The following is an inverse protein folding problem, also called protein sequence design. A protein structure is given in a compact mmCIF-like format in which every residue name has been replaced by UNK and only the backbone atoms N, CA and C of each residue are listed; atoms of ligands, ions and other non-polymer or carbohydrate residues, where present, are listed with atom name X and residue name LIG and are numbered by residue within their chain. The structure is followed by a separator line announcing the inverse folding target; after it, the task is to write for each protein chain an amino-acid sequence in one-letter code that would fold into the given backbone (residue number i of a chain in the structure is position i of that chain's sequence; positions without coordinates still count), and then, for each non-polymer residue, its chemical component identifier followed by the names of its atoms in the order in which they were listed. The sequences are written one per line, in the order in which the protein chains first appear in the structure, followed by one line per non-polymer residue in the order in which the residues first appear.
data_IF_274064591618
#
_entry.id   IF_274064591618
#
_cell.length_a   1.000
_cell.length_b   1.000
_cell.length_c   1.000
_cell.angle_alpha   90.00
_cell.angle_beta   90.00
_cell.angle_gamma   90.00
#
_symmetry.space_group_name_H-M   'P 1'
#
loop_
_entity.id
_entity.type
_entity.pdbx_description
1 polymer ?
#
# COMPACT_ATOMS: atom_id res chain seq x y z
N UNK A 1 10.12 -12.00 -8.14
CA UNK A 1 9.07 -10.92 -8.33
C UNK A 1 7.67 -11.34 -7.56
N UNK A 2 7.16 -10.90 -6.11
CA UNK A 2 6.04 -11.72 -5.61
C UNK A 2 4.81 -11.16 -6.29
N UNK A 3 4.10 -12.43 -6.63
CA UNK A 3 2.73 -12.35 -7.56
C UNK A 3 1.94 -11.60 -6.69
N UNK A 4 1.52 -11.05 -4.96
CA UNK A 4 0.92 -10.47 -4.20
C UNK A 4 0.60 -8.91 -4.96
N UNK A 5 1.05 -8.32 -6.41
CA UNK A 5 1.23 -6.81 -6.19
C UNK A 5 0.60 -6.59 -7.19
N UNK A 6 -0.92 -7.05 -7.28
CA UNK A 6 -1.58 -6.92 -8.72
C UNK A 6 -2.22 -5.83 -8.73
N UNK A 7 -2.70 -4.77 -7.58
CA UNK A 7 -3.22 -3.70 -7.71
C UNK A 7 -2.09 -2.61 -6.62
N UNK A 8 -1.14 -2.78 -6.06
CA UNK A 8 0.02 -1.96 -5.75
C UNK A 8 1.07 -2.03 -7.18
N UNK A 9 0.93 -2.77 -8.11
CA UNK A 9 1.95 -2.81 -9.32
C UNK A 9 1.66 -1.27 -9.94
N UNK A 10 -0.17 -0.76 -9.51
CA UNK A 10 -0.18 0.52 -10.33
C UNK A 10 0.49 2.13 -9.79
N UNK A 11 0.10 1.83 -8.40
CA UNK A 11 0.71 3.10 -7.48
C UNK A 11 2.09 3.11 -7.47
N UNK A 12 2.78 1.96 -7.23
CA UNK A 12 4.59 2.37 -7.07
C UNK A 12 5.09 1.59 -8.44
N UNK A 13 4.85 1.40 -9.62
CA UNK A 13 4.72 0.84 -10.93
C UNK A 13 6.38 1.37 -11.42
N UNK A 14 6.67 2.46 -11.32
CA UNK A 14 8.07 2.81 -11.84
C UNK A 14 8.91 3.02 -10.69
N UNK A 15 8.62 2.60 -9.26
CA UNK A 15 9.62 2.46 -8.06
C UNK A 15 9.95 0.33 -8.44
N UNK A 16 8.72 -0.31 -9.10
CA UNK A 16 8.70 -1.77 -9.33
C UNK A 16 9.59 -1.84 -10.51
N UNK A 17 9.53 -1.20 -11.90
CA UNK A 17 10.10 -1.32 -13.32
C UNK A 17 11.84 -0.70 -12.65
N UNK A 18 11.71 0.12 -12.08
CA UNK A 18 13.50 0.41 -11.48
C UNK A 18 14.56 -0.98 -11.31
N UNK A 19 13.50 -1.20 -10.18
CA UNK A 19 14.07 -2.88 -9.72
C UNK A 19 14.20 -3.77 -10.10
N UNK A 20 12.74 -4.21 -11.17
CA UNK A 20 13.45 -4.74 -11.99
C UNK A 20 14.38 -4.49 -13.68
N UNK A 21 14.84 -3.30 -13.58
CA UNK A 21 15.62 -3.38 -14.79
C UNK A 21 16.95 -3.31 -14.13
N UNK A 22 17.16 -2.80 -13.06
CA UNK A 22 18.35 -2.91 -11.84
C UNK A 22 18.85 -4.47 -11.69
N UNK A 23 17.83 -5.64 -11.74
CA UNK A 23 17.54 -6.94 -11.34
C UNK A 23 17.97 -7.60 -12.72
N UNK A 24 17.53 -6.94 -14.06
CA UNK A 24 18.24 -6.98 -15.28
C UNK A 24 19.60 -7.67 -15.50
N UNK A 25 20.40 -6.78 -14.92
CA UNK A 25 22.06 -7.04 -14.92
C UNK A 25 21.97 -8.17 -13.82
N UNK A 26 22.83 -9.79 -13.93
CA UNK A 26 22.55 -10.66 -13.31
C UNK A 26 23.23 -10.55 -11.65
N UNK A 27 24.56 -9.86 -12.14
CA UNK A 27 25.31 -9.77 -10.67
C UNK A 27 24.93 -8.47 -9.96
N UNK A 28 24.26 -7.71 -10.55
CA UNK A 28 24.12 -6.13 -9.56
C UNK A 28 23.15 -6.70 -8.47
N UNK A 29 22.52 -7.69 -8.22
CA UNK A 29 21.71 -8.24 -7.98
C UNK A 29 22.27 -8.98 -6.00
N UNK A 30 23.53 -9.57 -6.22
CA UNK A 30 24.73 -9.87 -5.66
C UNK A 30 25.15 -9.07 -4.58
N UNK A 31 25.98 -8.16 -5.45
CA UNK A 31 26.79 -7.22 -4.96
C UNK A 31 25.75 -5.96 -4.26
N UNK A 32 24.90 -5.68 -4.21
CA UNK A 32 24.19 -5.07 -3.53
C UNK A 32 24.04 -3.70 -4.23
N UNK A 33 24.42 -3.52 -5.58
CA UNK A 33 23.59 -2.68 -6.04
C UNK A 33 21.98 -2.07 -6.19
N UNK A 34 21.37 -3.08 -6.15
CA UNK A 34 19.72 -2.34 -6.17
C UNK A 34 19.57 -1.97 -4.88
N UNK A 35 20.29 -1.73 -3.96
CA UNK A 35 20.08 -1.77 -2.52
C UNK A 35 18.97 -0.11 -2.67
N UNK A 36 19.50 0.88 -3.32
CA UNK A 36 18.50 1.98 -3.31
C UNK A 36 17.32 1.40 -4.03
N UNK A 37 17.65 1.41 -5.28
CA UNK A 37 16.04 0.67 -5.42
C UNK A 37 15.21 0.40 -4.99
N UNK A 38 15.49 -0.83 -4.36
CA UNK A 38 14.53 -1.52 -3.44
C UNK A 38 14.46 -0.77 -2.35
N UNK A 39 14.92 0.11 -1.73
CA UNK A 39 15.04 0.90 -0.81
C UNK A 39 13.54 1.92 -1.18
N UNK A 40 13.63 2.60 -2.28
CA UNK A 40 12.85 3.36 -2.93
C UNK A 40 11.26 2.59 -2.97
N UNK A 41 11.26 1.41 -3.64
CA UNK A 41 10.16 0.45 -3.62
C UNK A 41 10.11 0.50 -2.11
N UNK A 42 10.63 -0.66 -1.55
CA UNK A 42 9.77 -0.36 0.20
C UNK A 42 8.86 0.83 0.49
N UNK A 43 9.55 2.61 0.14
CA UNK A 43 9.22 3.57 0.92
C UNK A 43 7.93 3.74 0.03
N UNK A 44 7.85 3.76 -1.13
CA UNK A 44 6.76 3.50 -1.56
C UNK A 44 5.72 2.92 -1.11
N UNK A 45 5.96 0.96 -0.84
CA UNK A 45 4.94 -0.13 -0.44
C UNK A 45 4.29 0.59 0.61
N UNK A 46 5.65 0.97 1.34
CA UNK A 46 5.05 1.45 3.24
C UNK A 46 3.73 2.84 2.88
N UNK A 47 3.99 3.46 2.02
CA UNK A 47 3.38 4.91 2.15
C UNK A 47 2.06 4.70 1.96
N UNK A 48 1.87 3.50 0.86
CA UNK A 48 0.26 3.24 0.37
C UNK A 48 -0.31 1.94 1.05
N UNK A 49 0.45 1.59 1.77
CA UNK A 49 -0.12 0.55 2.99
C UNK A 49 -0.78 1.75 3.88
N UNK A 50 0.06 2.86 4.39
CA UNK A 50 -0.56 3.75 5.46
C UNK A 50 -1.34 4.34 4.78
N UNK A 51 -1.57 5.45 3.31
CA UNK A 51 -2.52 5.67 2.81
C UNK A 51 -3.95 4.74 2.89
N UNK A 52 -3.87 3.43 2.66
CA UNK A 52 -5.23 2.65 2.52
C UNK A 52 -5.41 2.01 3.98
N UNK A 53 -4.88 1.67 5.03
CA UNK A 53 -5.33 2.00 6.68
C UNK A 53 -5.99 2.91 6.61
N UNK A 54 -5.69 4.48 6.54
CA UNK A 54 -6.14 5.44 7.05
C UNK A 54 -7.23 5.35 6.70
N UNK A 55 -7.46 5.37 4.97
CA UNK A 55 -9.20 5.69 4.01
C UNK A 55 -9.88 4.09 5.26
N UNK A 56 -9.63 3.10 5.18
CA UNK A 56 -9.93 1.83 6.16
C UNK A 56 -10.63 2.30 7.71
N UNK A 57 -9.77 3.32 8.12
CA UNK A 57 -9.92 3.49 9.45
C UNK A 57 -11.40 4.72 9.26
N UNK A 58 -10.82 5.58 8.48
CA UNK A 58 -11.92 6.53 8.46
C UNK A 58 -13.31 6.31 7.91
N UNK A 59 -13.17 5.33 6.69
CA UNK A 59 -14.55 4.79 6.29
C UNK A 59 -15.34 4.24 7.54
N UNK A 60 -14.62 3.42 8.14
CA UNK A 60 -15.17 2.45 9.49
C UNK A 60 -15.92 3.73 10.81
N UNK A 61 -15.35 4.62 10.71
CA UNK A 61 -15.99 5.39 11.76
C UNK A 61 -16.94 6.43 11.30
N UNK A 62 -16.57 6.06 10.02
CA UNK A 62 -18.44 6.73 9.24
C UNK A 62 -19.23 6.08 9.34
N UNK A 63 -18.89 4.65 9.13
CA UNK A 63 -19.87 3.79 9.26
C UNK A 63 -20.96 3.47 10.66
N UNK A 64 -19.57 3.30 11.76
CA UNK A 64 -19.88 3.28 13.18
C UNK A 64 -20.59 4.37 13.51
N UNK A 65 -20.60 5.53 13.23
CA UNK A 65 -21.13 6.79 13.61
C UNK A 65 -22.51 6.58 12.85
N UNK A 66 -22.53 6.52 11.38
CA UNK A 66 -24.12 6.16 10.80
C UNK A 66 -24.74 5.25 11.75
N UNK A 67 -24.01 4.26 12.13
CA UNK A 67 -24.97 2.94 13.10
C UNK A 67 -26.14 3.60 14.74
N UNK A 68 -24.59 4.03 14.63
CA UNK A 68 -24.73 4.29 16.10
C UNK A 68 -26.14 6.10 16.48
N UNK A 69 -26.30 6.87 15.18
CA UNK A 69 -27.43 7.27 15.28
C UNK A 69 -28.56 6.62 14.90
N UNK A 70 -29.12 6.05 14.11
CA UNK A 70 -29.34 5.02 13.67
C UNK A 70 -30.08 4.23 14.80
N UNK A 71 -29.23 3.73 15.61
CA UNK A 71 -29.68 2.93 16.78
C UNK A 71 -30.63 4.26 17.62
N UNK A 72 -29.98 5.01 17.65
CA UNK A 72 -30.61 6.45 19.15
C UNK A 72 -31.78 6.62 18.30
N UNK A 73 -31.88 7.09 16.95
CA UNK A 73 -33.33 6.85 16.48
C UNK A 73 -34.26 5.74 16.78
N UNK A 74 -34.06 4.41 16.50
CA UNK A 74 -34.55 3.58 17.01
C UNK A 74 -35.00 3.29 18.62
N UNK A 75 -34.37 3.66 19.61
CA UNK A 75 -34.45 3.80 20.76
C UNK A 75 -35.17 5.07 21.78
N UNK A 76 -35.76 6.00 20.63
CA UNK A 76 -35.81 7.22 21.00
C UNK A 76 -37.66 7.02 21.14
N UNK A 77 -38.41 6.30 20.85
CA UNK A 77 -39.76 5.79 20.02
C UNK A 77 -40.18 4.71 21.03
#
# INVERSE_FOLDING_TARGET
MHPQLTEKKIVCREFIQALEACHADGWSRWTGACNQAKHDLNMCLRKERVDRTTKNREEAKAKREKIEMAWKELHDD
#
